data_IF_468107361503
#
_entry.id   IF_468107361503
#
_cell.length_a   1.000
_cell.length_b   1.000
_cell.length_c   1.000
_cell.angle_alpha   90.00
_cell.angle_beta   90.00
_cell.angle_gamma   90.00
#
_symmetry.space_group_name_H-M   'P 1'
#
loop_
_entity.id
_entity.type
_entity.pdbx_description
1 polymer ?
#
# COMPACT_ATOMS: atom_id res chain seq x y z
N UNK A 1 33.09 -28.93 -8.95
CA UNK A 1 32.18 -29.58 -8.52
C UNK A 1 30.80 -29.50 -9.13
N UNK A 2 30.23 -29.88 -9.39
CA UNK A 2 28.59 -30.52 -9.81
C UNK A 2 27.49 -30.08 -9.23
N UNK A 3 26.76 -28.93 -8.97
CA UNK A 3 25.69 -28.78 -7.88
C UNK A 3 24.74 -29.54 -8.24
N UNK A 4 24.53 -30.41 -9.21
CA UNK A 4 23.55 -31.02 -9.61
C UNK A 4 23.58 -32.17 -8.84
N UNK A 5 24.65 -33.14 -9.00
CA UNK A 5 25.40 -34.35 -7.96
C UNK A 5 24.55 -34.45 -6.25
N UNK A 6 24.28 -33.13 -5.95
CA UNK A 6 24.05 -33.24 -4.22
C UNK A 6 22.50 -33.78 -4.36
N UNK A 7 21.77 -33.17 -5.75
CA UNK A 7 20.32 -32.83 -5.77
C UNK A 7 19.97 -34.56 -6.54
N UNK A 8 21.01 -35.07 -7.27
CA UNK A 8 21.05 -36.95 -7.19
C UNK A 8 20.91 -37.59 -5.99
N UNK A 9 22.12 -37.48 -5.51
CA UNK A 9 22.17 -38.50 -4.62
C UNK A 9 21.52 -38.65 -3.12
N UNK A 10 20.44 -37.52 -3.04
CA UNK A 10 20.00 -37.23 -2.05
C UNK A 10 18.62 -36.96 -2.52
N UNK A 11 17.48 -37.88 -3.51
CA UNK A 11 16.65 -37.72 -3.64
C UNK A 11 15.09 -37.46 -2.64
N UNK A 12 15.78 -37.76 -1.71
CA UNK A 12 14.50 -37.47 -0.58
C UNK A 12 14.85 -36.15 -0.16
N UNK A 13 15.93 -35.43 0.26
CA UNK A 13 16.16 -34.45 0.56
C UNK A 13 15.98 -33.24 -0.45
N UNK A 14 15.91 -33.39 -1.81
CA UNK A 14 15.75 -32.49 -2.52
C UNK A 14 14.04 -32.51 -3.09
N UNK A 15 12.73 -33.44 -2.63
CA UNK A 15 11.91 -33.56 -2.55
C UNK A 15 11.19 -32.97 -1.79
N UNK A 16 11.82 -33.15 -0.32
CA UNK A 16 11.43 -32.19 0.72
C UNK A 16 11.59 -30.97 0.70
N UNK A 17 12.93 -30.52 0.24
CA UNK A 17 12.67 -29.06 -0.18
C UNK A 17 12.25 -28.54 -1.19
N UNK A 18 12.05 -29.57 -2.47
CA UNK A 18 10.81 -29.07 -2.97
C UNK A 18 9.26 -28.68 -2.51
N UNK A 19 9.18 -29.75 -1.83
CA UNK A 19 7.62 -29.93 -1.28
C UNK A 19 7.57 -28.21 -0.34
N UNK A 20 8.58 -28.15 0.48
CA UNK A 20 8.64 -27.09 1.16
C UNK A 20 8.61 -25.47 0.60
N UNK A 21 9.20 -25.37 -0.25
CA UNK A 21 9.24 -24.43 -1.36
C UNK A 21 8.01 -24.08 -1.74
N UNK A 22 7.41 -25.12 -2.30
CA UNK A 22 5.85 -25.52 -2.92
C UNK A 22 4.77 -24.38 -2.01
N UNK A 23 5.08 -25.08 -0.38
CA UNK A 23 4.43 -25.51 0.61
C UNK A 23 4.23 -23.47 0.98
N UNK A 24 5.84 -23.22 0.86
CA UNK A 24 5.69 -21.41 1.45
C UNK A 24 5.30 -20.79 0.10
N UNK A 25 5.30 -21.01 -0.70
CA UNK A 25 4.63 -20.22 -1.72
C UNK A 25 3.05 -20.23 -2.26
N UNK A 26 2.74 -21.31 -1.64
CA UNK A 26 1.22 -21.23 -1.51
C UNK A 26 1.02 -20.50 -0.37
N UNK A 27 1.34 -20.61 0.70
CA UNK A 27 0.78 -19.95 2.29
C UNK A 27 0.85 -18.15 1.45
N UNK A 28 2.52 -17.60 0.93
CA UNK A 28 2.64 -16.38 0.96
C UNK A 28 1.23 -15.87 -0.33
N UNK A 29 0.98 -16.92 -1.30
CA UNK A 29 0.35 -16.78 -2.22
C UNK A 29 -1.07 -15.82 -1.68
N UNK A 30 -1.62 -16.72 -0.35
CA UNK A 30 -3.28 -16.78 0.14
C UNK A 30 -2.95 -15.46 1.19
N UNK A 31 -1.95 -14.84 1.06
CA UNK A 31 -1.66 -13.87 2.75
C UNK A 31 -1.60 -12.43 1.13
N UNK A 32 -1.36 -13.08 0.00
CA UNK A 32 -1.31 -11.29 -0.67
C UNK A 32 -2.47 -10.40 -0.70
N UNK A 33 -2.45 -9.44 0.11
CA UNK A 33 -3.14 -8.58 0.14
C UNK A 33 -3.79 -8.64 -1.13
N UNK A 34 -5.20 -8.58 -1.78
CA UNK A 34 -5.97 -8.34 -3.01
C UNK A 34 -6.46 -6.69 -2.59
N UNK A 35 -5.65 -6.15 -3.46
CA UNK A 35 -5.71 -4.31 -2.84
C UNK A 35 -6.74 -4.44 -5.25
N UNK A 36 -7.86 -4.65 -4.50
CA UNK A 36 -8.89 -4.47 -5.56
C UNK A 36 -9.09 -2.95 -5.92
N UNK A 37 -8.75 -1.73 -5.17
CA UNK A 37 -8.64 -0.81 -5.59
C UNK A 37 -7.16 0.21 -5.20
N UNK A 38 -6.35 0.50 -6.15
CA UNK A 38 -5.35 1.21 -5.29
C UNK A 38 -6.18 2.33 -4.41
N UNK A 39 -5.73 2.77 -3.53
CA UNK A 39 -6.25 3.61 -2.69
C UNK A 39 -5.54 4.71 -3.42
N UNK A 40 -6.36 5.40 -4.31
CA UNK A 40 -6.47 6.92 -4.91
C UNK A 40 -6.81 7.84 -3.61
N UNK A 41 -5.17 7.43 -2.81
CA UNK A 41 -5.74 8.78 -1.10
C UNK A 41 -5.28 10.06 -2.25
N UNK A 42 -6.27 10.62 -2.34
CA UNK A 42 -6.54 12.30 -3.21
C UNK A 42 -6.41 12.77 -1.64
N UNK A 43 -5.53 13.64 -1.36
CA UNK A 43 -5.23 14.30 0.01
C UNK A 43 -5.80 15.25 -0.48
N UNK A 44 -7.52 15.76 -0.25
CA UNK A 44 -8.20 16.35 -0.27
C UNK A 44 -7.96 17.58 1.36
N UNK A 45 -6.86 18.96 1.68
CA UNK A 45 -6.92 19.60 2.37
C UNK A 45 -7.90 19.90 2.68
N UNK A 46 -8.98 19.62 3.83
CA UNK A 46 -10.18 20.25 3.91
C UNK A 46 -9.62 21.90 4.90
N UNK A 47 -9.96 23.05 4.93
CA UNK A 47 -9.55 23.82 5.52
C UNK A 47 -10.83 24.65 6.01
N UNK A 48 -11.60 24.13 7.52
CA UNK A 48 -12.58 24.84 7.57
C UNK A 48 -11.99 26.12 8.52
N UNK A 49 -12.46 27.10 8.15
CA UNK A 49 -12.38 28.49 8.64
C UNK A 49 -13.93 28.86 9.51
N UNK A 50 -13.53 28.88 10.88
CA UNK A 50 -15.20 29.71 11.26
C UNK A 50 -14.55 31.05 11.75
N UNK A 51 -15.21 31.95 11.23
CA UNK A 51 -15.30 33.84 11.74
C UNK A 51 -16.82 33.94 12.21
N UNK A 52 -17.35 33.73 13.83
CA UNK A 52 -18.42 34.24 13.90
C UNK A 52 -19.07 35.57 13.68
N UNK A 53 -20.06 36.10 12.73
CA UNK A 53 -20.56 37.12 12.69
C UNK A 53 -19.85 37.97 11.19
N UNK A 54 -19.21 37.15 10.44
CA UNK A 54 -19.07 37.44 9.00
C UNK A 54 -20.06 37.45 8.02
N UNK A 55 -20.49 38.69 7.53
CA UNK A 55 -21.20 37.97 6.23
C UNK A 55 -20.57 37.31 5.04
N UNK A 56 -21.38 36.59 4.58
CA UNK A 56 -20.65 35.84 3.09
C UNK A 56 -19.39 36.23 2.45
N UNK A 57 -19.62 37.43 2.14
CA UNK A 57 -18.95 38.58 1.44
C UNK A 57 -17.48 38.59 2.23
N UNK A 58 -17.44 38.92 3.49
CA UNK A 58 -16.36 38.96 4.14
C UNK A 58 -15.43 37.55 4.33
N UNK A 59 -16.20 36.67 4.60
CA UNK A 59 -15.59 35.49 4.58
C UNK A 59 -14.70 34.76 2.72
N UNK A 60 -15.46 35.51 1.95
CA UNK A 60 -14.88 35.22 1.06
C UNK A 60 -13.70 35.93 0.57
N UNK A 61 -13.66 37.49 0.68
CA UNK A 61 -12.28 38.49 0.74
C UNK A 61 -11.50 38.13 1.62
N UNK A 62 -11.36 38.09 2.67
CA UNK A 62 -10.51 38.02 4.31
C UNK A 62 -10.12 37.02 4.51
N UNK A 63 -10.92 35.84 4.61
CA UNK A 63 -10.36 34.41 4.78
C UNK A 63 -10.11 33.47 3.48
N UNK A 64 -10.68 33.19 2.72
CA UNK A 64 -10.72 32.45 1.59
C UNK A 64 -9.56 33.10 0.77
N UNK A 65 -9.62 34.29 0.40
CA UNK A 65 -9.15 35.05 -0.58
C UNK A 65 -7.22 34.90 -0.27
N UNK A 66 -6.80 35.10 0.92
CA UNK A 66 -5.10 34.91 1.25
C UNK A 66 -5.05 33.47 1.27
N UNK A 67 -5.87 32.75 1.66
CA UNK A 67 -5.73 31.42 2.25
C UNK A 67 -5.39 30.68 0.55
N UNK A 68 -5.91 31.03 -0.33
CA UNK A 68 -5.41 30.33 -1.62
C UNK A 68 -4.19 31.07 -2.02
N UNK A 69 -3.94 32.01 -1.83
CA UNK A 69 -2.91 33.11 -2.50
C UNK A 69 -1.53 32.25 -1.83
N UNK A 70 -1.38 31.78 -0.68
CA UNK A 70 -0.01 31.19 0.36
C UNK A 70 -0.16 29.90 0.16
#
# INVERSE_FOLDING_TARGET
MNPSRLFILRPVATSLLMAAILLAGAIAYLELPVSALPQVDYPTIETLTFYPGAGPDVMASSVTAPLERQ
#
